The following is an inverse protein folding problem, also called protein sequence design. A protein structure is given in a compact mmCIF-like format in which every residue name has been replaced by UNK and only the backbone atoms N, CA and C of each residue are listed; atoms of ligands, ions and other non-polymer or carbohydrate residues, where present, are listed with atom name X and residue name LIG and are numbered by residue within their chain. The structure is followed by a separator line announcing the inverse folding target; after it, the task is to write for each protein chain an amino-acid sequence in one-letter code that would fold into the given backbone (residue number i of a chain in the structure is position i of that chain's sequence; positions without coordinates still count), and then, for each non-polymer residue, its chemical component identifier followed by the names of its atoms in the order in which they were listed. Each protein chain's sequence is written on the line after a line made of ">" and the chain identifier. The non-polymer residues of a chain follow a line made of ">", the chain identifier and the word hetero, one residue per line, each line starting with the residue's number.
data_IF_136004905475
#
_entry.id   IF_136004905475
#
_cell.length_a   1.000
_cell.length_b   1.000
_cell.length_c   1.000
_cell.angle_alpha   90.00
_cell.angle_beta   90.00
_cell.angle_gamma   90.00
#
_symmetry.space_group_name_H-M   'P 1'
#
loop_
_entity.id
_entity.type
_entity.pdbx_description
1 polymer ?
#
# COMPACT_ATOMS: atom_id res chain seq x y z
N UNK A 1 8.57 -16.76 -10.74
CA UNK A 1 9.40 -15.93 -11.16
C UNK A 1 10.23 -14.95 -9.92
N UNK A 2 11.52 -14.44 -10.31
CA UNK A 2 12.27 -14.00 -8.95
C UNK A 2 12.20 -12.84 -9.17
N UNK A 3 11.67 -11.97 -8.54
CA UNK A 3 11.32 -10.15 -8.56
C UNK A 3 11.55 -9.62 -6.60
N UNK A 4 11.46 -8.65 -6.70
CA UNK A 4 12.06 -7.65 -5.44
C UNK A 4 12.29 -6.37 -5.85
N UNK A 5 13.00 -5.78 -4.84
CA UNK A 5 13.52 -4.37 -5.24
C UNK A 5 14.25 -4.55 -6.19
N UNK A 6 14.46 -3.85 -7.27
CA UNK A 6 15.86 -3.60 -8.09
C UNK A 6 15.77 -1.91 -8.57
N UNK A 7 17.32 -1.77 -8.16
CA UNK A 7 17.43 -0.28 -8.80
C UNK A 7 17.66 -0.20 -10.18
N UNK A 8 18.53 -1.04 -10.96
CA UNK A 8 19.44 -0.94 -12.05
C UNK A 8 19.45 -2.61 -12.27
N UNK A 9 19.54 -3.30 -13.43
CA UNK A 9 20.11 -4.34 -13.95
C UNK A 9 20.97 -5.09 -13.06
N UNK A 10 21.22 -6.24 -11.90
CA UNK A 10 22.07 -6.46 -11.31
C UNK A 10 22.18 -8.01 -11.13
N UNK A 11 23.60 -8.26 -10.81
CA UNK A 11 24.02 -10.07 -10.87
C UNK A 11 25.11 -10.19 -9.31
N UNK A 12 25.60 -11.28 -9.46
CA UNK A 12 26.11 -11.50 -8.32
C UNK A 12 27.46 -10.61 -7.93
N UNK A 13 28.27 -10.22 -9.29
CA UNK A 13 29.55 -9.44 -9.22
C UNK A 13 29.36 -7.62 -9.47
N UNK A 14 27.44 -7.65 -9.95
CA UNK A 14 27.83 -6.30 -10.22
C UNK A 14 26.59 -5.41 -8.98
N UNK A 15 25.98 -6.39 -8.10
CA UNK A 15 24.73 -5.66 -7.16
C UNK A 15 25.30 -4.39 -6.26
N UNK A 16 26.58 -4.46 -5.61
CA UNK A 16 27.06 -3.42 -4.94
C UNK A 16 26.93 -2.32 -5.38
N UNK A 17 27.55 -1.90 -6.49
CA UNK A 17 27.56 -1.28 -7.63
C UNK A 17 26.26 -0.42 -7.81
N UNK A 18 25.29 -1.62 -8.39
CA UNK A 18 24.03 -1.55 -8.97
C UNK A 18 22.56 -0.82 -7.96
N UNK A 19 22.74 -1.71 -6.51
CA UNK A 19 21.48 -0.87 -5.87
C UNK A 19 22.42 -0.46 -5.03
N UNK A 20 21.52 0.76 -5.04
CA UNK A 20 21.30 2.27 -4.29
C UNK A 20 20.63 1.56 -2.77
N UNK A 21 19.68 1.34 -2.91
CA UNK A 21 18.78 0.37 -1.54
C UNK A 21 20.06 0.20 -1.08
N UNK A 22 20.39 0.20 0.41
CA UNK A 22 20.34 -0.53 1.43
C UNK A 22 19.93 -2.10 1.42
N UNK A 23 20.09 -3.20 0.81
CA UNK A 23 19.61 -4.32 0.87
C UNK A 23 19.59 -5.00 2.20
N UNK A 24 18.68 -6.14 2.63
CA UNK A 24 18.57 -6.77 3.80
C UNK A 24 18.49 -5.94 4.83
N UNK A 25 18.18 -4.53 4.92
CA UNK A 25 17.56 -3.63 6.11
C UNK A 25 15.99 -3.62 6.02
N UNK A 26 15.27 -3.99 6.78
CA UNK A 26 13.48 -3.97 6.74
C UNK A 26 13.55 -2.53 6.61
N UNK A 27 13.73 -1.22 6.83
CA UNK A 27 13.40 0.28 6.87
C UNK A 27 13.66 0.87 5.56
N UNK A 28 14.91 0.25 5.06
CA UNK A 28 14.97 0.60 3.34
C UNK A 28 14.50 -0.23 2.38
N UNK A 29 14.07 -1.20 2.40
CA UNK A 29 13.89 -1.76 2.06
C UNK A 29 12.20 -2.12 1.70
N UNK A 30 11.17 -1.83 3.14
CA UNK A 30 10.20 -1.54 3.37
C UNK A 30 9.71 0.30 2.41
N UNK A 31 10.80 0.80 2.91
CA UNK A 31 10.54 2.52 1.98
C UNK A 31 10.97 1.90 0.09
N UNK A 32 11.89 1.12 -0.10
CA UNK A 32 12.22 1.10 -1.75
C UNK A 32 10.42 -0.06 -2.05
N UNK A 33 10.28 -0.95 -1.66
CA UNK A 33 9.00 -1.18 -1.64
C UNK A 33 7.66 -0.45 -2.06
N UNK A 34 7.66 0.49 -1.05
CA UNK A 34 6.44 1.38 -1.41
C UNK A 34 6.80 2.46 -2.36
N UNK A 35 8.29 3.25 -2.35
CA UNK A 35 8.52 4.13 -2.89
C UNK A 35 8.65 4.09 -4.18
N UNK A 36 9.32 3.05 -4.58
CA UNK A 36 9.95 3.14 -6.14
C UNK A 36 10.49 4.02 -6.68
N UNK A 37 11.50 4.42 -5.73
CA UNK A 37 11.92 5.82 -6.16
C UNK A 37 13.64 5.61 -5.53
N UNK A 38 14.41 4.76 -5.98
CA UNK A 38 15.67 4.56 -5.50
C UNK A 38 16.83 5.99 -5.47
N UNK A 39 16.64 6.52 -6.54
CA UNK A 39 17.84 7.47 -6.98
C UNK A 39 16.72 9.04 -6.24
N UNK A 40 15.85 8.63 -5.79
CA UNK A 40 14.74 10.17 -4.61
C UNK A 40 14.83 11.06 -5.91
N UNK A 41 14.58 10.67 -6.81
CA UNK A 41 13.95 11.83 -7.87
C UNK A 41 12.98 12.79 -7.04
N UNK A 42 11.39 11.95 -6.82
CA UNK A 42 10.48 12.86 -6.17
C UNK A 42 10.55 12.53 -4.79
N UNK A 43 11.53 14.04 -3.96
CA UNK A 43 11.64 13.29 -2.45
C UNK A 43 10.38 13.23 -1.47
N UNK A 44 9.97 12.12 -0.80
CA UNK A 44 9.09 11.74 0.40
C UNK A 44 7.85 11.49 -0.05
N UNK A 45 8.10 11.09 -1.54
CA UNK A 45 6.68 10.61 -1.64
C UNK A 45 6.58 9.21 -1.78
N UNK A 46 5.61 8.46 -1.93
CA UNK A 46 5.60 7.10 -2.49
C UNK A 46 4.50 7.06 -3.81
N UNK A 47 4.75 5.75 -4.24
CA UNK A 47 3.74 5.31 -5.99
C UNK A 47 2.66 5.49 -5.73
N UNK A 48 1.71 5.10 -4.92
CA UNK A 48 -0.03 5.38 -4.91
C UNK A 48 0.50 6.97 -4.20
N UNK A 49 0.97 7.49 -3.40
CA UNK A 49 0.76 9.36 -3.23
C UNK A 49 1.16 9.81 -4.98
N UNK A 50 2.09 9.45 -5.51
CA UNK A 50 2.36 10.23 -6.56
C UNK A 50 1.24 9.93 -7.69
N UNK A 51 0.30 8.49 -7.70
CA UNK A 51 -0.23 8.27 -8.86
C UNK A 51 -2.19 9.17 -8.29
N UNK A 52 -2.05 9.41 -6.68
CA UNK A 52 -2.98 10.14 -6.16
C UNK A 52 -2.90 11.35 -7.12
N UNK A 53 -1.40 12.25 -7.17
CA UNK A 53 -1.15 13.71 -7.33
C UNK A 53 -1.81 13.86 -8.89
N UNK A 54 -1.15 12.57 -9.93
CA UNK A 54 -1.40 12.90 -10.87
C UNK A 54 -2.85 12.53 -11.21
N UNK A 55 -3.67 11.63 -10.65
CA UNK A 55 -4.99 11.39 -11.25
C UNK A 55 -5.88 12.75 -10.67
N UNK A 56 -5.32 13.30 -9.75
CA UNK A 56 -6.13 14.51 -9.16
C UNK A 56 -6.20 15.84 -10.02
N UNK A 57 -4.74 15.90 -10.71
CA UNK A 57 -4.63 17.02 -11.55
C UNK A 57 -4.83 16.65 -12.59
N UNK A 58 -5.43 15.24 -13.29
CA UNK A 58 -6.37 14.93 -14.35
C UNK A 58 -7.37 14.88 -14.39
N UNK A 59 -8.10 15.67 -12.88
CA UNK A 59 -9.48 16.00 -12.24
C UNK A 59 -10.49 14.86 -11.91
N UNK A 60 -9.37 13.61 -12.17
CA UNK A 60 -10.55 12.80 -11.02
C UNK A 60 -10.53 12.95 -9.58
N UNK A 61 -11.53 12.38 -9.15
CA UNK A 61 -11.87 12.07 -7.30
C UNK A 61 -11.08 11.14 -6.91
N UNK A 62 -10.15 11.69 -6.35
CA UNK A 62 -9.22 10.47 -5.90
C UNK A 62 -9.03 10.60 -4.12
N UNK A 63 -8.79 9.39 -3.98
CA UNK A 63 -8.57 9.17 -2.52
C UNK A 63 -7.88 8.37 -1.83
N UNK A 64 -7.01 8.45 -0.50
CA UNK A 64 -5.51 7.39 -0.08
C UNK A 64 -5.96 7.09 1.07
N UNK A 65 -6.00 5.53 1.67
CA UNK A 65 -6.19 5.45 3.04
C UNK A 65 -5.40 4.47 3.31
N UNK A 66 -5.05 4.09 4.67
CA UNK A 66 -4.11 3.28 5.31
C UNK A 66 -4.92 2.96 6.60
N UNK A 67 -4.57 1.51 6.84
CA UNK A 67 -5.42 0.81 8.21
C UNK A 67 -4.15 1.39 9.62
N UNK A 68 -4.14 1.36 10.34
CA UNK A 68 -3.47 1.67 11.72
C UNK A 68 -2.46 2.74 11.44
N UNK A 69 -2.13 3.00 10.86
CA UNK A 69 -0.72 3.91 10.61
C UNK A 69 -0.18 4.32 8.96
N UNK A 70 0.16 5.16 9.21
CA UNK A 70 0.60 6.27 8.27
C UNK A 70 1.66 5.34 7.07
N UNK A 71 0.88 5.53 6.03
CA UNK A 71 2.22 4.40 4.96
C UNK A 71 2.84 5.62 3.68
N UNK A 72 4.17 5.63 3.81
CA UNK A 72 4.52 6.50 2.83
C UNK A 72 4.16 6.18 1.64
N UNK A 73 4.02 5.00 1.24
CA UNK A 73 3.47 4.47 -0.20
C UNK A 73 2.18 5.79 -0.11
N UNK A 74 1.27 5.92 0.27
CA UNK A 74 0.07 7.14 -0.44
C UNK A 74 0.19 8.55 -0.16
N UNK A 75 1.61 8.79 0.25
CA UNK A 75 2.48 10.09 0.53
C UNK A 75 2.51 10.55 -0.74
N UNK A 76 1.88 11.68 -1.11
CA UNK A 76 2.39 12.80 -2.37
C UNK A 76 3.09 14.01 -2.15
N UNK A 77 2.75 14.59 -3.30
CA UNK A 77 3.79 16.10 -2.91
C UNK A 77 2.38 16.88 -2.09
N UNK A 78 3.54 17.39 -1.25
CA UNK A 78 2.63 18.75 -0.51
C UNK A 78 1.90 19.54 -1.26
N UNK A 79 -0.03 19.43 -0.81
CA UNK A 79 -0.21 20.28 -1.68
C UNK A 79 -0.76 20.31 -3.32
N UNK A 80 -0.40 18.74 -3.49
CA UNK A 80 -1.33 18.54 -5.11
C UNK A 80 -2.49 17.34 -4.60
N UNK A 81 -2.38 16.96 -3.83
CA UNK A 81 -3.37 15.88 -3.44
C UNK A 81 -3.92 15.98 -1.88
N UNK A 82 -5.06 15.59 -1.35
CA UNK A 82 -5.35 15.39 0.08
C UNK A 82 -4.59 14.70 0.55
N UNK A 83 -4.29 14.80 1.93
CA UNK A 83 -3.20 13.66 2.95
C UNK A 83 -3.89 12.32 2.84
N UNK A 84 -3.20 11.43 3.05
CA UNK A 84 -4.07 9.86 3.21
C UNK A 84 -4.69 9.86 4.83
N UNK A 85 -5.78 9.72 4.28
CA UNK A 85 -6.69 8.90 5.60
C UNK A 85 -5.80 7.89 6.25
N UNK A 86 -6.09 8.31 7.85
CA UNK A 86 -5.94 7.09 8.34
C UNK A 86 -6.79 6.19 9.09
N UNK A 87 -7.48 5.26 8.93
CA UNK A 87 -8.98 4.88 9.71
C UNK A 87 -7.84 3.58 10.45
N UNK A 88 -9.03 3.20 11.86
CA UNK A 88 -8.44 1.99 12.35
C UNK A 88 -8.63 0.79 12.06
N UNK A 89 -8.27 -0.88 11.69
CA UNK A 89 -8.70 -1.60 11.30
C UNK A 89 -10.41 -1.69 11.97
N UNK A 90 -10.79 -1.55 12.78
CA UNK A 90 -12.04 -1.28 13.93
C UNK A 90 -12.94 -0.67 12.53
N UNK A 91 -12.81 0.07 11.88
CA UNK A 91 -13.42 1.34 11.21
C UNK A 91 -12.93 2.78 11.80
N UNK A 92 -13.62 3.28 11.91
CA UNK A 92 -13.99 5.09 12.08
C UNK A 92 -14.50 5.23 13.29
N UNK A 93 -13.96 5.39 14.50
CA UNK A 93 -14.72 5.51 15.88
C UNK A 93 -15.05 6.70 15.43
N UNK A 94 -16.13 7.62 16.32
CA UNK A 94 -17.23 8.89 16.15
C UNK A 94 -16.18 9.44 17.01
N UNK A 95 -16.29 11.16 16.73
CA UNK A 95 -15.67 11.75 18.05
C UNK A 95 -16.04 11.68 19.49
N UNK A 96 -15.06 11.49 20.33
CA UNK A 96 -16.23 11.24 21.88
C UNK A 96 -17.09 10.64 22.08
N UNK A 97 -16.68 9.30 22.10
CA UNK A 97 -17.77 8.13 21.73
C UNK A 97 -17.80 7.98 23.38
N UNK A 98 -17.29 8.31 24.37
CA UNK A 98 -17.55 7.84 25.76
C UNK A 98 -17.49 9.91 26.44
N UNK A 99 -18.63 10.33 26.39
CA UNK A 99 -18.23 11.59 26.99
C UNK A 99 -18.50 10.89 28.77
N UNK A 100 -17.08 10.85 29.44
CA UNK A 100 -17.08 10.58 30.54
C UNK A 100 -17.29 11.36 31.60
N UNK A 101 -18.55 12.14 31.05
CA UNK A 101 -19.23 13.31 32.01
C UNK A 101 -20.36 13.28 31.14
N UNK A 102 -21.79 12.90 31.86
CA UNK A 102 -23.26 13.05 31.68
C UNK A 102 -23.32 14.15 31.81
N UNK A 103 -22.41 15.67 31.75
CA UNK A 103 -22.56 16.53 31.82
C UNK A 103 -22.82 17.34 30.53
N UNK A 104 -21.83 16.89 29.37
CA UNK A 104 -22.10 17.13 27.90
C UNK A 104 -22.13 16.46 26.82
N UNK A 105 -22.65 16.58 26.01
CA UNK A 105 -23.38 15.70 25.10
C UNK A 105 -22.32 15.57 23.91
N UNK A 106 -21.94 14.87 23.54
CA UNK A 106 -21.05 14.55 22.00
C UNK A 106 -21.43 15.83 21.07
N UNK A 107 -22.91 16.55 20.98
CA UNK A 107 -22.75 17.59 20.08
C UNK A 107 -22.28 18.66 20.99
N UNK A 108 -22.98 18.57 21.78
CA UNK A 108 -22.09 19.91 22.73
C UNK A 108 -20.95 19.99 22.79
N UNK A 109 -20.17 19.02 22.97
CA UNK A 109 -18.95 19.14 22.54
C UNK A 109 -18.10 19.46 21.83
N UNK A 110 -18.90 18.97 20.03
CA UNK A 110 -18.62 19.33 18.92
C UNK A 110 -18.72 20.70 18.93
N UNK A 111 -19.83 21.55 19.25
CA UNK A 111 -20.05 22.89 19.40
C UNK A 111 -19.05 23.83 20.33
N UNK A 112 -18.72 22.94 21.00
CA UNK A 112 -17.89 23.65 22.41
C UNK A 112 -16.48 23.62 21.19
N UNK A 113 -15.60 22.51 21.17
CA UNK A 113 -14.81 22.53 20.38
C UNK A 113 -15.16 23.88 19.15
N UNK A 114 -15.82 23.44 18.15
CA UNK A 114 -15.88 24.35 17.16
C UNK A 114 -15.81 25.75 17.49
N UNK A 115 -16.40 26.43 18.70
CA UNK A 115 -16.09 27.46 19.03
C UNK A 115 -14.87 28.28 19.84
N UNK A 116 -14.53 26.86 20.56
CA UNK A 116 -12.82 27.03 20.70
C UNK A 116 -12.02 27.72 19.68
N UNK A 117 -12.79 27.08 18.58
CA UNK A 117 -12.04 27.28 17.41
C UNK A 117 -12.07 27.35 16.09
N UNK A 118 -13.03 28.58 16.21
CA UNK A 118 -13.82 29.40 15.51
C UNK A 118 -12.81 30.61 15.61
N UNK A 119 -13.45 31.29 14.01
CA UNK A 119 -12.99 32.84 13.35
C UNK A 119 -11.73 33.01 14.02
N UNK A 120 -10.71 33.08 13.40
CA UNK A 120 -9.70 33.80 13.46
C UNK A 120 -9.46 35.26 13.34
N UNK A 121 -8.96 36.31 14.57
CA UNK A 121 -8.97 37.34 14.32
C UNK A 121 -7.78 38.46 13.70
N UNK A 122 -7.85 39.28 13.51
CA UNK A 122 -6.68 40.19 12.94
C UNK A 122 -5.34 40.03 13.37
N UNK A 123 -5.64 39.82 14.64
CA UNK A 123 -3.84 39.24 15.19
C UNK A 123 -3.93 37.63 15.38
N UNK A 124 -4.43 36.98 14.88
CA UNK A 124 -4.27 35.62 14.75
C UNK A 124 -3.02 35.11 13.79
N UNK A 125 -2.24 34.54 14.92
CA UNK A 125 -1.37 34.19 13.94
C UNK A 125 -1.77 33.12 12.95
N UNK A 126 -0.54 33.08 11.79
CA UNK A 126 -0.64 31.81 11.10
C UNK A 126 -1.04 30.24 11.18
N UNK A 127 -0.37 30.27 12.49
CA UNK A 127 -0.26 28.84 12.80
C UNK A 127 -1.18 28.47 13.84
N UNK A 128 -2.10 29.24 14.68
CA UNK A 128 -3.30 28.91 15.27
C UNK A 128 -4.40 29.14 13.76
N UNK A 129 -4.27 29.57 12.95
CA UNK A 129 -5.43 29.67 11.98
C UNK A 129 -5.34 27.98 11.20
N UNK A 130 -4.04 28.18 10.74
CA UNK A 130 -4.12 26.65 10.49
C UNK A 130 -4.62 25.08 11.17
N UNK A 131 -4.02 25.22 12.39
CA UNK A 131 -4.46 24.79 13.63
C UNK A 131 -5.91 24.33 13.90
N UNK A 132 -6.95 25.54 13.96
CA UNK A 132 -8.24 25.83 13.83
C UNK A 132 -8.32 25.02 12.65
N UNK A 133 -8.09 25.65 11.88
CA UNK A 133 -8.77 25.19 10.09
C UNK A 133 -8.65 23.44 9.93
N UNK A 134 -7.40 22.94 10.64
CA UNK A 134 -7.04 21.13 10.22
C UNK A 134 -8.27 20.88 11.55
N UNK A 135 -8.19 21.21 12.07
CA UNK A 135 -8.72 20.76 13.78
C UNK A 135 -10.66 20.83 12.38
N UNK A 136 -11.19 21.64 12.52
CA UNK A 136 -12.38 21.47 12.06
C UNK A 136 -12.75 20.69 10.62
N UNK A 137 -12.44 20.72 10.03
CA UNK A 137 -11.72 19.53 8.68
C UNK A 137 -11.70 18.60 8.72
N UNK A 138 -10.96 18.21 10.04
CA UNK A 138 -11.05 16.69 10.71
C UNK A 138 -12.32 16.19 11.17
N UNK A 139 -12.26 16.85 12.03
CA UNK A 139 -13.85 16.35 12.96
C UNK A 139 -14.91 16.21 11.88
N UNK A 140 -15.60 17.35 10.84
CA UNK A 140 -16.43 17.16 10.19
C UNK A 140 -16.18 15.89 9.09
N UNK A 141 -14.78 15.41 8.60
CA UNK A 141 -14.90 14.40 7.89
C UNK A 141 -14.76 13.49 8.73
N UNK A 142 -14.44 13.24 9.82
CA UNK A 142 -14.19 12.45 10.64
C UNK A 142 -16.07 11.71 10.67
N UNK A 143 -16.83 12.72 11.12
CA UNK A 143 -18.15 12.19 11.29
C UNK A 143 -18.82 11.61 9.96
N UNK A 144 -18.50 12.63 8.81
CA UNK A 144 -19.17 11.68 7.58
C UNK A 144 -18.37 11.10 7.21
N UNK A 145 -17.34 10.42 7.31
CA UNK A 145 -17.17 9.22 6.85
C UNK A 145 -17.62 7.87 8.38
N UNK A 146 -17.52 8.24 9.61
CA UNK A 146 -18.20 7.28 10.46
C UNK A 146 -19.69 7.44 9.84
N UNK A 147 -20.69 7.98 9.61
CA UNK A 147 -22.10 7.91 9.40
C UNK A 147 -21.99 7.13 8.12
N UNK A 148 -21.07 7.49 6.74
CA UNK A 148 -21.47 6.52 5.44
C UNK A 148 -20.88 4.87 5.89
N UNK A 149 -19.62 4.93 7.01
CA UNK A 149 -19.21 3.85 6.84
C UNK A 149 -20.21 2.96 8.17
N UNK A 150 -20.43 3.83 8.73
CA UNK A 150 -21.70 2.65 9.55
C UNK A 150 -22.98 2.46 9.05
N UNK A 151 -23.58 2.79 8.29
CA UNK A 151 -24.56 2.76 6.80
C UNK A 151 -24.08 1.14 6.33
N UNK A 152 -22.54 1.21 5.84
CA UNK A 152 -22.12 0.22 4.72
C UNK A 152 -21.98 -0.93 5.49
N UNK A 153 -22.56 -2.16 5.43
CA UNK A 153 -21.90 -3.37 6.12
C UNK A 153 -21.70 -4.38 4.78
N UNK A 154 -20.88 -5.14 5.71
CA UNK A 154 -20.52 -6.20 4.22
C UNK A 154 -21.06 -7.19 4.20
N UNK A 155 -21.49 -8.21 3.02
CA UNK A 155 -22.22 -9.29 2.46
C UNK A 155 -21.48 -9.98 3.28
N UNK A 156 -20.22 -10.58 3.27
CA UNK A 156 -19.04 -11.77 3.89
C UNK A 156 -19.15 -11.31 5.08
N UNK A 157 -18.49 -12.24 5.69
CA UNK A 157 -18.26 -12.24 7.66
C UNK A 157 -16.73 -12.38 7.14
N UNK A 158 -16.18 -11.38 7.27
CA UNK A 158 -14.43 -11.23 7.31
C UNK A 158 -13.87 -11.65 8.65
N UNK A 159 -13.28 -12.73 8.52
CA UNK A 159 -12.48 -13.20 9.87
C UNK A 159 -11.55 -11.95 10.54
N UNK A 160 -11.72 -12.16 11.74
CA UNK A 160 -11.22 -11.13 12.76
C UNK A 160 -9.89 -11.06 12.83
N UNK A 161 -9.31 -11.70 12.11
CA UNK A 161 -7.49 -11.67 12.06
C UNK A 161 -6.84 -10.41 11.79
N UNK A 162 -5.91 -9.91 12.23
CA UNK A 162 -4.69 -8.34 11.88
C UNK A 162 -5.39 -8.08 10.18
N UNK A 163 -5.06 -9.01 9.54
CA UNK A 163 -5.49 -8.76 7.62
C UNK A 163 -7.03 -9.06 7.50
N UNK A 164 -7.61 -9.35 8.53
CA UNK A 164 -9.42 -9.76 7.82
C UNK A 164 -10.05 -8.57 8.08
N UNK A 165 -9.96 -7.81 9.45
CA UNK A 165 -10.30 -6.75 10.15
C UNK A 165 -10.00 -5.25 8.98
N UNK A 166 -8.44 -5.61 8.72
CA UNK A 166 -8.16 -4.22 7.69
C UNK A 166 -8.86 -4.38 6.35
N UNK A 167 -8.85 -5.63 5.75
CA UNK A 167 -9.73 -6.07 4.66
C UNK A 167 -11.07 -5.66 4.44
N UNK A 168 -11.66 -6.03 5.75
CA UNK A 168 -13.40 -5.40 5.75
C UNK A 168 -13.47 -4.01 5.80
N UNK A 169 -12.58 -3.24 6.31
CA UNK A 169 -12.40 -1.91 6.66
C UNK A 169 -12.50 -1.39 5.00
N UNK A 170 -11.50 -1.62 4.25
CA UNK A 170 -11.11 -1.52 2.91
C UNK A 170 -12.28 -2.12 1.90
N UNK A 171 -12.91 -3.32 1.79
CA UNK A 171 -14.11 -2.83 1.19
C UNK A 171 -15.59 -2.46 1.73
N UNK A 172 -15.56 -2.38 2.95
CA UNK A 172 -16.79 -1.23 3.10
C UNK A 172 -16.55 0.53 2.66
N UNK A 173 -15.12 0.89 2.38
CA UNK A 173 -14.49 2.23 1.84
C UNK A 173 -14.80 2.18 0.67
N UNK A 174 -14.51 1.17 -0.49
CA UNK A 174 -15.05 0.95 -2.02
C UNK A 174 -15.99 0.70 -2.16
N UNK A 175 -17.03 -0.14 -1.00
CA UNK A 175 -18.49 -0.43 -1.29
C UNK A 175 -19.21 1.00 -1.15
N UNK A 176 -18.84 2.08 -0.27
CA UNK A 176 -19.19 3.19 -0.08
C UNK A 176 -18.47 4.63 -0.68
N UNK A 177 -17.87 4.04 -1.96
CA UNK A 177 -16.94 5.05 -2.75
C UNK A 177 -17.72 6.02 -3.75
N UNK A 178 -19.44 5.84 -3.93
CA UNK A 178 -19.88 6.63 -4.44
C UNK A 178 -20.76 7.60 -3.54
N UNK A 179 -21.13 7.37 -2.41
CA UNK A 179 -21.73 8.23 -1.02
C UNK A 179 -20.34 9.05 -0.43
N UNK A 180 -18.80 8.23 -0.52
CA UNK A 180 -17.53 9.01 -0.72
C UNK A 180 -17.39 10.00 -1.80
N UNK A 181 -18.04 10.04 -2.48
CA UNK A 181 -17.45 10.66 -4.20
C UNK A 181 -16.21 10.47 -4.90
N UNK A 182 -15.78 9.46 -4.71
CA UNK A 182 -14.08 8.86 -4.85
C UNK A 182 -14.49 8.33 -6.46
N UNK A 183 -13.20 8.42 -7.02
CA UNK A 183 -13.46 7.60 -8.43
C UNK A 183 -12.22 6.75 -8.50
N UNK A 184 -11.13 7.29 -7.89
CA UNK A 184 -9.91 6.29 -7.96
C UNK A 184 -10.04 6.07 -6.15
N UNK A 185 -9.78 4.84 -5.81
CA UNK A 185 -9.12 5.15 -4.36
C UNK A 185 -7.85 3.78 -4.22
N UNK A 186 -7.44 4.25 -3.35
CA UNK A 186 -5.88 3.69 -2.72
C UNK A 186 -5.46 3.39 -1.59
N UNK A 187 -5.60 2.01 -0.96
CA UNK A 187 -5.71 1.22 -0.14
C UNK A 187 -4.13 0.95 0.29
N UNK A 188 -3.52 1.04 1.35
CA UNK A 188 -2.67 0.74 1.82
C UNK A 188 -3.00 -0.14 3.56
N UNK A 189 -2.58 -1.75 3.55
CA UNK A 189 -3.26 -2.31 4.68
C UNK A 189 -1.58 -3.27 4.95
N UNK A 190 -1.69 -3.98 5.60
CA UNK A 190 -0.05 -4.66 6.17
C UNK A 190 -0.60 -5.51 7.24
N UNK A 191 0.58 -6.57 7.04
CA UNK A 191 0.40 -8.07 8.30
C UNK A 191 1.75 -8.19 8.60
N UNK A 192 2.25 -8.36 9.78
CA UNK A 192 3.65 -8.79 10.11
C UNK A 192 3.70 -9.90 10.28
N UNK A 193 5.06 -10.19 11.16
CA UNK A 193 4.92 -11.81 11.84
C UNK A 193 5.91 -12.69 10.51
N UNK A 194 5.67 -12.48 9.51
CA UNK A 194 6.93 -13.38 8.92
C UNK A 194 8.28 -13.27 8.83
N UNK A 195 8.97 -12.25 10.14
CA UNK A 195 10.33 -12.54 10.51
C UNK A 195 10.85 -13.43 11.27
N UNK A 196 10.65 -14.81 10.77
CA UNK A 196 10.95 -16.22 11.41
C UNK A 196 12.66 -16.79 11.05
N UNK A 197 13.29 -16.28 12.00
CA UNK A 197 14.62 -16.86 12.15
C UNK A 197 14.83 -18.74 13.13
N UNK A 198 13.79 -18.66 13.77
CA UNK A 198 13.82 -20.13 14.10
C UNK A 198 11.88 -20.81 13.48
N UNK A 199 12.02 -21.80 13.50
CA UNK A 199 10.40 -22.61 13.28
C UNK A 199 9.44 -21.78 11.85
N UNK A 200 10.64 -22.00 11.25
CA UNK A 200 9.70 -21.07 9.97
C UNK A 200 8.20 -21.67 9.44
N UNK A 201 8.34 -23.03 9.38
CA UNK A 201 7.08 -23.97 8.72
C UNK A 201 6.05 -23.51 9.39
N UNK A 202 6.14 -23.64 11.12
CA UNK A 202 4.98 -23.36 11.91
C UNK A 202 4.10 -22.29 11.52
N UNK A 203 5.21 -21.03 12.16
CA UNK A 203 5.08 -19.96 11.48
C UNK A 203 4.49 -19.22 10.51
N UNK A 204 4.58 -19.82 9.36
CA UNK A 204 4.23 -19.81 7.72
C UNK A 204 2.77 -20.13 7.74
N UNK A 205 2.89 -21.35 8.29
CA UNK A 205 1.67 -22.22 8.61
C UNK A 205 0.01 -21.48 8.81
N UNK A 206 0.61 -20.38 10.04
CA UNK A 206 -0.64 -19.41 10.86
C UNK A 206 -0.60 -18.49 10.07
N UNK A 207 0.50 -17.69 9.40
CA UNK A 207 0.26 -16.26 8.87
C UNK A 207 -0.02 -16.73 7.28
N UNK A 208 0.10 -17.80 6.49
CA UNK A 208 -0.78 -17.74 5.30
C UNK A 208 -1.87 -18.47 5.25
N UNK A 209 -2.26 -19.23 6.05
CA UNK A 209 -3.78 -19.54 6.38
C UNK A 209 -4.85 -17.80 7.14
N UNK A 210 -4.24 -16.86 7.67
CA UNK A 210 -4.80 -15.90 7.63
C UNK A 210 -4.59 -14.80 6.86
N UNK A 211 -3.73 -15.23 5.77
CA UNK A 211 -3.54 -14.20 4.77
C UNK A 211 -4.62 -14.90 3.27
N UNK A 212 -4.96 -16.00 3.37
CA UNK A 212 -6.19 -17.14 2.76
C UNK A 212 -7.18 -16.51 2.78
N UNK A 213 -7.66 -17.05 4.02
CA UNK A 213 -8.89 -16.87 4.94
C UNK A 213 -9.46 -15.06 4.60
N UNK A 214 -8.51 -14.04 4.99
CA UNK A 214 -8.71 -12.66 4.77
C UNK A 214 -8.74 -12.35 3.22
N UNK A 215 -8.09 -12.83 2.22
CA UNK A 215 -8.10 -12.49 0.59
C UNK A 215 -9.30 -13.18 0.37
N UNK A 216 -9.90 -14.76 0.44
CA UNK A 216 -10.89 -14.90 0.05
C UNK A 216 -12.29 -14.11 0.19
N UNK A 217 -12.40 -14.00 1.93
CA UNK A 217 -13.62 -12.98 2.23
C UNK A 217 -13.52 -11.67 1.58
N UNK A 218 -12.60 -10.95 0.94
CA UNK A 218 -12.29 -9.73 0.40
C UNK A 218 -12.55 -10.31 -1.02
N UNK A 219 -12.23 -11.07 -1.69
CA UNK A 219 -12.42 -11.05 -3.02
C UNK A 219 -13.79 -11.61 -3.35
N UNK A 220 -14.37 -12.33 -2.17
CA UNK A 220 -15.86 -12.55 -2.67
C UNK A 220 -16.58 -11.30 -2.34
N UNK A 221 -16.23 -10.74 -0.74
CA UNK A 221 -17.10 -9.07 -1.06
C UNK A 221 -17.14 -8.08 -2.35
N UNK A 222 -16.32 -8.39 -2.61
CA UNK A 222 -16.09 -7.56 -3.53
C UNK A 222 -16.70 -7.98 -4.91
N UNK A 223 -16.81 -9.20 -5.04
CA UNK A 223 -17.53 -9.86 -6.53
C UNK A 223 -19.09 -9.46 -6.10
N UNK A 224 -19.71 -10.06 -4.76
CA UNK A 224 -20.75 -9.73 -4.41
C UNK A 224 -21.46 -7.81 -4.53
N UNK A 225 -20.00 -7.23 -4.88
CA UNK A 225 -20.47 -5.58 -4.66
C UNK A 225 -20.37 -5.06 -5.98
N UNK A 226 -19.81 -5.90 -7.05
CA UNK A 226 -19.62 -6.02 -8.88
C UNK A 226 -18.42 -4.80 -9.04
N UNK A 227 -17.44 -4.93 -7.78
CA UNK A 227 -16.50 -4.27 -7.79
C UNK A 227 -14.81 -4.69 -8.57
N UNK A 228 -14.98 -6.16 -8.08
CA UNK A 228 -13.79 -6.99 -8.34
C UNK A 228 -13.16 -6.82 -9.77
N UNK A 229 -14.17 -6.33 -10.55
CA UNK A 229 -13.62 -6.15 -12.44
C UNK A 229 -13.05 -4.81 -12.39
N UNK A 230 -12.78 -4.09 -11.08
CA UNK A 230 -12.41 -2.51 -11.00
C UNK A 230 -11.45 -2.80 -9.73
N UNK A 231 -10.99 -3.90 -9.37
CA UNK A 231 -9.94 -4.13 -8.03
C UNK A 231 -8.91 -4.79 -8.49
N UNK A 232 -7.94 -4.05 -8.65
CA UNK A 232 -6.17 -4.67 -8.00
C UNK A 232 -5.99 -5.06 -7.00
N UNK A 233 -5.13 -5.90 -6.34
CA UNK A 233 -4.57 -6.12 -4.89
C UNK A 233 -3.15 -6.46 -5.41
N UNK A 234 -2.16 -5.93 -5.05
CA UNK A 234 -0.87 -6.10 -5.35
C UNK A 234 0.11 -6.25 -3.51
N UNK A 235 0.83 -7.66 -3.71
CA UNK A 235 1.31 -7.91 -2.37
C UNK A 235 2.95 -8.04 -2.66
N UNK A 236 3.76 -7.10 -1.85
CA UNK A 236 4.95 -6.64 -1.55
C UNK A 236 5.18 -6.90 0.00
N UNK A 237 6.38 -7.24 -0.47
CA UNK A 237 7.50 -7.74 1.22
C UNK A 237 8.81 -7.18 0.98
N UNK A 238 9.02 -6.90 1.78
CA UNK A 238 10.60 -6.04 1.67
C UNK A 238 12.19 -7.08 2.10
N UNK A 239 11.27 -8.24 2.36
CA UNK A 239 12.33 -9.52 1.98
C UNK A 239 11.99 -10.58 1.65
N UNK A 240 12.82 -11.54 0.75
CA UNK A 240 12.49 -12.89 0.35
C UNK A 240 13.51 -13.49 1.87
N UNK A 241 13.91 -14.98 1.41
CA UNK A 241 13.70 -16.04 2.38
C UNK A 241 15.56 -16.87 1.99
N UNK A 242 16.65 -17.27 2.85
CA UNK A 242 17.40 -17.57 2.40
C UNK A 242 16.93 -19.01 1.91
N UNK A 243 17.52 -19.58 0.46
CA UNK A 243 17.20 -21.00 0.35
C UNK A 243 17.77 -21.63 1.28
N UNK A 244 19.29 -21.57 1.90
CA UNK A 244 19.79 -22.32 3.29
C UNK A 244 19.44 -22.07 4.48
N UNK A 245 18.74 -23.14 5.15
CA UNK A 245 18.42 -22.92 6.24
C UNK A 245 18.98 -22.43 7.60
N UNK A 246 18.67 -21.83 8.82
CA UNK A 246 19.25 -21.84 9.46
C UNK A 246 19.40 -22.74 10.60
N UNK A 247 20.08 -22.77 11.49
CA UNK A 247 20.54 -24.15 12.48
C UNK A 247 19.17 -24.40 13.33
N UNK A 248 18.00 -23.16 13.39
CA UNK A 248 16.99 -23.34 14.58
C UNK A 248 15.61 -23.59 13.05
N UNK A 249 16.04 -24.13 12.56
CA UNK A 249 14.66 -24.47 11.19
C UNK A 249 14.29 -23.27 10.85
N UNK A 250 14.49 -21.85 10.79
CA UNK A 250 14.00 -21.07 10.43
C UNK A 250 15.17 -20.46 8.90
N UNK A 251 14.97 -18.90 8.76
CA UNK A 251 15.81 -18.84 7.35
C UNK A 251 16.29 -17.16 7.84
N UNK A 252 16.94 -16.89 6.97
CA UNK A 252 17.64 -15.67 6.86
C UNK A 252 17.15 -14.48 6.12
N UNK A 253 17.50 -13.49 6.03
CA UNK A 253 16.73 -12.33 4.92
C UNK A 253 17.56 -12.90 3.79
N UNK A 254 16.61 -12.45 2.75
CA UNK A 254 17.23 -12.77 1.42
C UNK A 254 16.89 -12.03 0.35
N UNK A 255 17.05 -11.21 -0.88
CA UNK A 255 16.63 -10.51 -1.61
C UNK A 255 15.27 -10.61 -2.57
N UNK A 256 15.89 -11.17 -3.93
CA UNK A 256 14.50 -12.11 -4.57
C UNK A 256 13.66 -13.09 -3.90
N UNK A 257 12.77 -13.05 -4.50
CA UNK A 257 11.44 -13.80 -3.77
C UNK A 257 10.28 -13.71 -5.01
N UNK A 258 9.27 -14.49 -5.01
CA UNK A 258 7.84 -14.11 -5.42
C UNK A 258 6.67 -13.16 -4.84
N UNK A 259 6.36 -12.88 -5.56
CA UNK A 259 5.00 -12.19 -5.20
C UNK A 259 3.48 -12.19 -6.09
N UNK A 260 2.63 -11.75 -5.67
CA UNK A 260 1.66 -12.24 -6.33
C UNK A 260 0.39 -10.52 -6.60
N UNK A 261 -0.03 -10.36 -7.51
CA UNK A 261 -1.67 -9.63 -7.82
C UNK A 261 -2.62 -10.41 -8.14
N UNK A 262 -3.63 -9.80 -7.91
CA UNK A 262 -5.32 -10.28 -8.29
C UNK A 262 -6.08 -9.18 -8.63
N UNK A 263 -6.92 -9.70 -9.18
CA UNK A 263 -7.91 -8.81 -9.91
C UNK A 263 -9.07 -9.10 -10.31
N UNK A 264 -10.26 -8.64 -10.70
CA UNK A 264 -11.17 -9.19 -11.78
C UNK A 264 -11.01 -9.11 -12.88
N UNK A 265 -10.24 -8.31 -13.30
CA UNK A 265 -9.41 -7.49 -14.76
C UNK A 265 -8.51 -7.94 -15.01
N UNK A 266 -7.52 -8.48 -13.79
CA UNK A 266 -5.78 -8.90 -14.34
C UNK A 266 -5.94 -10.07 -14.65
N UNK A 267 -5.13 -10.36 -16.19
CA UNK A 267 -4.82 -11.34 -16.60
C UNK A 267 -3.97 -12.30 -15.70
N UNK A 268 -4.78 -13.20 -14.96
CA UNK A 268 -4.09 -14.15 -14.09
C UNK A 268 -3.67 -15.38 -14.45
N UNK A 269 -3.04 -16.08 -13.84
CA UNK A 269 -2.42 -17.89 -14.21
C UNK A 269 -1.47 -17.79 -14.90
N UNK A 270 -0.47 -16.38 -14.91
CA UNK A 270 0.73 -16.33 -15.87
C UNK A 270 1.89 -16.36 -14.28
N UNK A 271 3.06 -16.14 -14.90
CA UNK A 271 4.08 -15.95 -13.69
C UNK A 271 4.79 -14.90 -14.92
N UNK A 272 5.25 -13.59 -14.18
CA UNK A 272 5.66 -12.94 -15.20
C UNK A 272 6.90 -12.67 -14.11
N UNK A 273 7.81 -11.75 -15.43
CA UNK A 273 9.08 -12.16 -15.16
C UNK A 273 10.14 -13.45 -15.17
N UNK A 274 11.56 -13.28 -14.58
CA UNK A 274 12.14 -14.56 -15.46
C UNK A 274 12.65 -15.86 -14.05
N UNK A 275 12.58 -17.13 -14.10
CA UNK A 275 13.30 -17.76 -13.20
C UNK A 275 14.49 -17.46 -12.81
N UNK A 276 15.74 -17.59 -12.00
CA UNK A 276 16.99 -17.95 -12.20
C UNK A 276 17.36 -19.31 -12.98
N UNK A 277 18.23 -19.35 -13.41
CA UNK A 277 18.46 -20.29 -14.19
C UNK A 277 18.42 -21.47 -13.75
N UNK A 278 19.85 -21.56 -12.53
CA UNK A 278 19.41 -22.67 -11.30
C UNK A 278 19.92 -21.72 -9.81
N UNK A 279 19.40 -23.06 -9.17
CA UNK A 279 19.88 -22.59 -7.48
C UNK A 279 20.87 -23.01 -6.99
N UNK A 280 21.82 -23.74 -6.99
CA UNK A 280 22.65 -24.20 -7.16
C UNK A 280 23.84 -23.05 -7.04
N UNK A 281 25.31 -22.95 -6.09
CA UNK A 281 26.02 -22.26 -6.23
C UNK A 281 27.05 -21.96 -8.01
N UNK A 282 27.44 -20.78 -7.81
CA UNK A 282 27.93 -20.56 -9.23
C UNK A 282 26.56 -19.92 -10.17
N UNK A 283 25.31 -20.02 -9.76
CA UNK A 283 24.17 -19.16 -10.61
C UNK A 283 24.45 -17.71 -9.88
N UNK A 284 24.37 -16.89 -11.83
CA UNK A 284 24.63 -15.59 -11.92
C UNK A 284 24.00 -14.62 -10.53
N UNK A 285 22.80 -15.05 -10.46
CA UNK A 285 21.48 -14.77 -9.55
C UNK A 285 21.47 -15.13 -8.15
N UNK A 286 22.45 -15.90 -7.61
CA UNK A 286 22.81 -16.21 -6.09
C UNK A 286 24.32 -16.05 -5.78
N UNK A 287 23.75 -14.99 -4.75
CA UNK A 287 24.57 -14.19 -3.42
C UNK A 287 25.17 -15.80 -2.44
N UNK A 288 25.97 -15.42 -1.40
CA UNK A 288 25.86 -16.08 0.00
C UNK A 288 24.95 -16.39 0.73
N UNK A 289 24.67 -17.86 0.92
CA UNK A 289 23.28 -18.17 1.84
C UNK A 289 22.61 -18.47 0.51
N UNK A 290 22.51 -18.54 -0.34
CA UNK A 290 21.30 -18.75 -1.23
C UNK A 290 20.43 -17.88 -1.61
N UNK A 291 20.74 -16.43 -1.34
CA UNK A 291 20.11 -15.05 -1.54
C UNK A 291 19.89 -15.18 -2.87
N UNK A 292 18.98 -14.96 -3.61
CA UNK A 292 18.60 -14.67 -4.81
C UNK A 292 18.55 -13.05 -5.44
N UNK A 293 19.82 -12.56 -6.45
CA UNK A 293 19.32 -10.86 -6.87
C UNK A 293 18.07 -11.48 -7.73
N UNK A 294 17.04 -10.52 -7.63
CA UNK A 294 15.94 -10.29 -8.57
C UNK A 294 16.41 -10.75 -9.79
N UNK A 295 15.53 -11.12 -10.73
CA UNK A 295 15.93 -10.80 -11.97
C UNK A 295 14.82 -9.88 -12.92
N UNK A 296 13.97 -9.06 -12.12
CA UNK A 296 12.50 -8.72 -12.37
C UNK A 296 12.50 -7.93 -10.72
N UNK A 297 12.47 -6.06 -11.59
CA UNK A 297 12.16 -5.07 -10.18
C UNK A 297 10.45 -5.08 -10.35
N UNK A 298 9.84 -4.76 -8.87
CA UNK A 298 8.55 -3.94 -8.95
C UNK A 298 8.42 -3.19 -9.72
N UNK A 299 9.15 -2.26 -10.38
CA UNK A 299 8.88 -0.89 -11.15
C UNK A 299 8.12 -1.49 -12.44
N UNK A 300 8.44 -2.64 -12.68
CA UNK A 300 8.01 -3.52 -14.28
C UNK A 300 6.58 -3.05 -14.26
N UNK A 301 6.14 -3.96 -13.34
CA UNK A 301 4.56 -3.95 -12.78
C UNK A 301 3.57 -3.13 -12.47
N UNK A 302 4.44 -1.90 -11.59
CA UNK A 302 3.54 -0.81 -11.47
C UNK A 302 3.07 0.37 -12.35
N UNK A 303 3.96 0.37 -13.78
CA UNK A 303 4.01 1.18 -14.70
C UNK A 303 2.61 0.51 -15.87
N UNK A 304 2.21 -0.91 -15.65
CA UNK A 304 1.02 -1.02 -15.96
C UNK A 304 -0.14 -0.88 -15.25
N UNK A 305 -0.19 -0.74 -14.07
CA UNK A 305 -0.94 -0.43 -12.78
C UNK A 305 -1.20 0.69 -12.89
N UNK A 306 -0.65 1.31 -13.23
CA UNK A 306 -0.92 2.91 -13.13
C UNK A 306 -1.22 3.15 -14.42
N UNK A 307 -1.08 2.49 -15.71
CA UNK A 307 -1.89 2.70 -17.23
C UNK A 307 -3.58 2.57 -17.11
N UNK A 308 -3.42 1.23 -16.06
CA UNK A 308 -4.71 0.48 -15.74
C UNK A 308 -5.46 1.61 -14.98
N UNK A 309 -5.43 1.92 -14.11
CA UNK A 309 -5.57 2.84 -13.22
C UNK A 309 -5.72 4.69 -13.58
N UNK A 310 -4.97 4.99 -14.71
CA UNK A 310 -6.20 5.84 -15.45
C UNK A 310 -4.47 7.13 -15.75
N UNK A 311 -3.51 6.48 -15.40
CA UNK A 311 -2.09 7.10 -15.93
C UNK A 311 -1.59 7.10 -16.86
N UNK A 312 -0.93 8.33 -18.06
CA UNK A 312 -0.96 8.51 -19.25
C UNK A 312 0.40 8.75 -19.85
N UNK A 313 0.91 8.57 -20.63
CA UNK A 313 1.83 9.47 -21.23
C UNK A 313 3.56 9.68 -20.47
N UNK A 314 3.99 10.86 -20.11
CA UNK A 314 5.15 11.09 -19.36
C UNK A 314 4.63 11.24 -17.96
N UNK A 315 3.17 11.22 -17.68
CA UNK A 315 3.10 11.55 -16.17
C UNK A 315 3.85 9.80 -15.40
N UNK A 316 4.12 9.31 -16.39
CA UNK A 316 4.18 7.48 -15.56
C UNK A 316 5.49 7.75 -15.50
N UNK A 317 6.38 8.78 -15.94
CA UNK A 317 7.77 9.21 -15.38
C UNK A 317 7.44 9.75 -13.75
N UNK A 318 6.63 10.18 -13.64
CA UNK A 318 6.43 10.75 -12.20
C UNK A 318 5.67 9.89 -10.78
N UNK A 319 4.94 8.55 -11.44
CA UNK A 319 4.26 7.72 -10.60
C UNK A 319 5.68 6.43 -10.60
N UNK A 320 6.62 6.30 -11.73
CA UNK A 320 7.51 5.40 -11.53
C UNK A 320 8.82 5.59 -11.73
N UNK A 321 9.50 6.58 -11.23
CA UNK A 321 10.48 7.26 -11.95
C UNK A 321 11.86 6.25 -12.08
N UNK A 322 11.80 5.01 -11.34
CA UNK A 322 12.67 4.25 -11.82
C UNK A 322 12.70 3.21 -12.97
N UNK A 323 11.41 3.46 -13.78
CA UNK A 323 11.27 2.84 -14.82
C UNK A 323 12.58 3.13 -16.39
N UNK A 324 12.75 4.38 -16.36
CA UNK A 324 14.03 5.07 -16.91
C UNK A 324 15.47 3.66 -16.87
N UNK A 325 15.41 2.85 -15.63
CA UNK A 325 16.42 2.26 -15.21
C UNK A 325 16.59 1.37 -16.16
N UNK A 326 15.09 0.82 -16.73
CA UNK A 326 15.48 -0.42 -17.61
C UNK A 326 14.68 -0.34 -18.91
N UNK A 327 15.19 -1.43 -19.60
CA UNK A 327 14.55 -1.37 -21.01
C UNK A 327 12.77 -1.53 -21.28
N UNK A 328 12.24 -0.41 -22.31
CA UNK A 328 11.13 -0.17 -22.03
C UNK A 328 10.38 -2.13 -22.37
N UNK A 329 10.75 -2.65 -23.07
CA UNK A 329 10.62 -4.45 -23.59
C UNK A 329 10.36 -5.33 -22.17
N UNK A 330 10.64 -4.89 -20.95
CA UNK A 330 11.30 -5.54 -19.59
C UNK A 330 10.04 -4.78 -18.82
N UNK A 331 9.41 -3.81 -19.19
CA UNK A 331 8.06 -2.89 -18.56
C UNK A 331 6.64 -3.64 -18.81
N UNK A 332 5.75 -3.90 -17.97
CA UNK A 332 4.89 -4.27 -18.04
C UNK A 332 3.65 -3.57 -18.34
N UNK A 333 2.93 -3.74 -19.64
CA UNK A 333 1.79 -2.72 -20.54
C UNK A 333 0.60 -2.61 -19.26
N UNK A 334 -0.68 -2.03 -19.19
CA UNK A 334 -1.75 -2.55 -18.92
C UNK A 334 -2.44 -3.72 -19.71
N UNK A 335 -2.14 -3.58 -21.14
CA UNK A 335 -2.54 -5.08 -21.81
C UNK A 335 -1.87 -6.00 -22.04
N UNK A 336 -0.75 -5.75 -21.16
CA UNK A 336 0.10 -6.99 -20.77
C UNK A 336 -0.56 -7.68 -19.37
N UNK A 337 -1.05 -6.61 -18.39
CA UNK A 337 -1.65 -6.96 -17.01
C UNK A 337 -2.88 -7.13 -16.86
N UNK A 338 -3.90 -6.86 -17.78
CA UNK A 338 -5.43 -6.71 -18.03
C UNK A 338 -5.96 -7.35 -18.99
N UNK A 339 -7.29 -7.48 -18.86
CA UNK A 339 -7.62 -8.09 -20.06
C UNK A 339 -9.14 -7.26 -20.50
#
# INVERSE_FOLDING_TARGET
>A
ANTGALDDYADETNYREKSVTNLFAHNTMQNAAKKIDPYKEIRGSGVLGRMNDVLTRNGFKTSTTSTDSVSIALVGQPGVSSDPIIISKHGVDEFNPESSDQKMSQEDMFLNIRALNNSTQVDSGFFGETWSSKLIKSLVKNSELYNILEATQTNIMFPTSELGSQLEVVARMMKAHKDRGVDRDMFYVSIGGFDTHSDVEENLVKRFTEVNSAIDAFTEEMKMNLLWNDTTLMQHSDFARTLIPNGGEGTDHAWGGNYFMMGGSVDGMRILGKYPEHLTEGSPNRLGRGRMVPTTSWDMVWNGIAEWFGVTGEDLNEVCPNRDSFSVNDLFTATELYK
#
